data_IF_581891858271
#
_entry.id   IF_581891858271
#
_cell.length_a   1.000
_cell.length_b   1.000
_cell.length_c   1.000
_cell.angle_alpha   90.00
_cell.angle_beta   90.00
_cell.angle_gamma   90.00
#
_symmetry.space_group_name_H-M   'P 1'
#
loop_
_entity.id
_entity.type
_entity.pdbx_description
1 polymer ?
#
# COMPACT_ATOMS: atom_id res chain seq x y z
N UNK A 1 47.84 -1.36 30.25
CA UNK A 1 47.01 -1.69 30.02
C UNK A 1 46.66 -2.76 30.64
N UNK A 2 45.80 -2.70 31.90
CA UNK A 2 45.44 -4.54 32.79
C UNK A 2 44.62 -5.12 32.26
N UNK A 3 45.11 -6.55 32.17
CA UNK A 3 43.83 -7.59 31.44
C UNK A 3 42.64 -7.30 31.86
N UNK A 4 42.45 -6.60 32.82
CA UNK A 4 40.36 -6.35 33.18
C UNK A 4 39.59 -5.23 32.32
N UNK A 5 40.32 -4.56 31.58
CA UNK A 5 40.15 -3.46 30.27
C UNK A 5 40.14 -3.62 28.85
N UNK A 6 40.71 -5.04 28.94
CA UNK A 6 40.77 -5.77 27.54
C UNK A 6 39.68 -6.95 27.18
N UNK A 7 39.09 -7.50 28.66
CA UNK A 7 38.27 -8.56 28.83
C UNK A 7 36.97 -7.90 29.10
N UNK A 8 36.85 -6.43 29.51
CA UNK A 8 35.22 -5.32 29.53
C UNK A 8 35.25 -4.95 27.94
N UNK A 9 36.45 -4.78 27.33
CA UNK A 9 36.16 -4.26 25.80
C UNK A 9 35.81 -5.67 24.63
N UNK A 10 36.36 -6.34 25.39
CA UNK A 10 36.18 -7.78 24.18
C UNK A 10 34.71 -8.17 24.88
N UNK A 11 33.93 -8.31 25.68
CA UNK A 11 32.71 -8.40 26.33
C UNK A 11 31.74 -7.46 25.52
N UNK A 12 32.23 -6.32 25.14
CA UNK A 12 31.34 -4.93 24.97
C UNK A 12 31.19 -5.21 23.53
N UNK A 13 32.28 -5.77 22.85
CA UNK A 13 32.13 -6.01 21.35
C UNK A 13 31.65 -7.19 21.16
N UNK A 14 31.48 -7.99 22.34
CA UNK A 14 30.96 -9.17 21.39
C UNK A 14 29.17 -9.08 21.84
N UNK A 15 29.15 -8.30 22.91
CA UNK A 15 27.72 -7.69 22.82
C UNK A 15 26.91 -6.87 22.07
N UNK A 16 27.92 -6.28 21.55
CA UNK A 16 27.52 -5.06 20.32
C UNK A 16 27.43 -5.83 19.01
N UNK A 17 28.09 -6.87 18.88
CA UNK A 17 27.70 -7.75 17.64
C UNK A 17 26.94 -8.52 17.55
N UNK A 18 25.83 -9.12 18.92
CA UNK A 18 25.34 -10.37 19.18
C UNK A 18 24.13 -9.28 18.64
N UNK A 19 24.10 -7.81 19.42
CA UNK A 19 22.83 -7.16 19.24
C UNK A 19 22.40 -6.57 17.55
N UNK A 20 23.43 -6.56 16.99
CA UNK A 20 23.84 -5.99 15.47
C UNK A 20 23.33 -7.32 14.81
N UNK A 21 23.60 -8.32 14.78
CA UNK A 21 23.25 -9.84 13.70
C UNK A 21 21.61 -9.72 14.14
N UNK A 22 21.29 -9.95 16.11
CA UNK A 22 19.78 -9.87 16.17
C UNK A 22 18.73 -8.70 15.65
N UNK A 23 19.56 -7.57 15.14
CA UNK A 23 18.73 -6.83 14.60
C UNK A 23 18.53 -6.60 13.05
N UNK A 24 19.54 -7.16 12.27
CA UNK A 24 19.34 -7.81 10.79
C UNK A 24 18.25 -8.27 10.94
N UNK A 25 18.14 -9.72 11.20
CA UNK A 25 17.60 -10.67 11.20
C UNK A 25 15.60 -9.92 11.47
N UNK A 26 15.52 -9.48 12.29
CA UNK A 26 14.44 -8.70 13.20
C UNK A 26 13.80 -7.62 12.32
N UNK A 27 15.02 -6.37 11.63
CA UNK A 27 14.57 -5.52 11.42
C UNK A 27 14.63 -5.33 9.77
N UNK A 28 15.25 -6.22 9.45
CA UNK A 28 15.27 -6.50 8.16
C UNK A 28 14.68 -7.38 7.04
N UNK A 29 15.42 -8.52 7.67
CA UNK A 29 14.60 -9.90 6.87
C UNK A 29 13.49 -10.39 6.88
N UNK A 30 12.67 -10.34 7.89
CA UNK A 30 11.89 -10.56 8.77
C UNK A 30 10.52 -9.53 8.45
N UNK A 31 10.68 -8.57 8.28
CA UNK A 31 9.78 -7.32 7.40
C UNK A 31 9.48 -7.27 5.86
N UNK A 32 10.58 -7.85 5.35
CA UNK A 32 10.77 -8.29 4.03
C UNK A 32 10.06 -8.78 3.54
N UNK A 33 10.48 -10.27 4.11
CA UNK A 33 9.45 -11.84 3.82
C UNK A 33 8.49 -11.54 4.32
N UNK A 34 8.07 -11.29 5.09
CA UNK A 34 6.47 -10.85 5.23
C UNK A 34 5.78 -9.94 4.77
N UNK A 35 6.25 -8.91 4.29
CA UNK A 35 5.57 -7.88 3.27
C UNK A 35 5.72 -8.26 2.02
N UNK A 36 6.61 -8.80 1.26
CA UNK A 36 6.69 -9.75 0.23
C UNK A 36 5.58 -10.62 0.04
N UNK A 37 5.61 -11.43 1.41
CA UNK A 37 4.51 -12.36 0.76
C UNK A 37 3.37 -12.08 0.62
N UNK A 38 2.31 -11.25 2.08
CA UNK A 38 1.37 -9.94 2.13
C UNK A 38 1.74 -9.77 0.74
N UNK A 39 2.41 -8.88 0.27
CA UNK A 39 1.90 -8.12 -0.71
C UNK A 39 1.97 -8.71 -2.24
N UNK A 40 2.81 -9.94 -2.48
CA UNK A 40 2.24 -10.90 -3.56
C UNK A 40 1.02 -11.59 -3.35
N UNK A 41 0.24 -12.21 -2.10
CA UNK A 41 -1.05 -12.54 -2.46
C UNK A 41 -1.90 -11.92 -2.36
N UNK A 42 -2.03 -10.18 -1.97
CA UNK A 42 -3.33 -9.50 -1.70
C UNK A 42 -2.94 -8.74 -2.58
N UNK A 43 -2.21 -8.33 -3.65
CA UNK A 43 -2.25 -7.53 -5.52
C UNK A 43 -2.94 -8.74 -6.14
N UNK A 44 -2.12 -10.11 -6.07
CA UNK A 44 -2.67 -11.15 -7.10
C UNK A 44 -4.42 -10.67 -7.07
N UNK A 45 -4.57 -11.14 -5.76
CA UNK A 45 -6.48 -10.77 -5.71
C UNK A 45 -7.02 -9.32 -6.18
N UNK A 46 -6.22 -8.36 -6.27
CA UNK A 46 -6.53 -7.24 -6.26
C UNK A 46 -6.69 -7.36 -8.20
N UNK A 47 -5.65 -8.13 -8.54
CA UNK A 47 -6.27 -8.31 -10.63
C UNK A 47 -7.00 -9.11 -10.29
N UNK A 48 -7.84 -9.56 -9.41
CA UNK A 48 -9.14 -10.36 -10.09
C UNK A 48 -10.35 -9.86 -10.11
N UNK A 49 -11.75 -9.80 -10.45
CA UNK A 49 -12.92 -9.39 -10.84
C UNK A 49 -13.35 -8.78 -9.13
N UNK A 50 -13.83 -7.51 -9.44
CA UNK A 50 -14.41 -7.04 -8.40
C UNK A 50 -13.19 -5.91 -7.49
N UNK A 51 -11.55 -6.24 -7.67
CA UNK A 51 -10.38 -5.62 -7.06
C UNK A 51 -10.09 -4.65 -8.20
N UNK A 52 -10.81 -4.20 -8.76
CA UNK A 52 -10.00 -3.10 -9.67
C UNK A 52 -9.49 -1.24 -9.05
N UNK A 53 -8.94 -0.80 -9.58
CA UNK A 53 -8.72 0.67 -8.90
C UNK A 53 -8.28 0.86 -7.50
N UNK A 54 -9.23 1.42 -6.69
CA UNK A 54 -8.69 2.23 -5.38
C UNK A 54 -9.10 1.25 -4.87
N UNK A 55 -10.44 0.24 -4.49
CA UNK A 55 -10.88 -0.61 -3.39
C UNK A 55 -9.76 -1.92 -3.82
N UNK A 56 -9.21 -1.99 -5.01
CA UNK A 56 -8.31 -2.86 -4.83
C UNK A 56 -7.23 -2.74 -3.61
N UNK A 57 -6.66 -1.04 -4.61
CA UNK A 57 -5.51 -0.34 -3.65
C UNK A 57 -5.62 -0.96 -2.09
N UNK A 58 -6.63 -0.48 -1.56
CA UNK A 58 -7.55 -0.62 0.26
C UNK A 58 -7.36 -1.83 0.37
N UNK A 59 -7.88 -2.92 -0.57
CA UNK A 59 -7.91 -4.27 0.28
C UNK A 59 -6.37 -4.61 0.33
N UNK A 60 -5.59 -4.36 -0.56
CA UNK A 60 -3.90 -4.78 -0.67
C UNK A 60 -2.89 -3.87 0.68
N UNK A 61 -3.74 -2.54 0.65
CA UNK A 61 -3.21 -1.78 1.89
C UNK A 61 -3.54 -2.01 3.18
N UNK A 62 -4.58 -2.39 3.63
CA UNK A 62 -4.51 -3.07 4.44
C UNK A 62 -4.01 -4.05 5.47
N UNK A 63 -3.37 -4.83 3.98
CA UNK A 63 -2.73 -5.96 4.74
C UNK A 63 -1.40 -5.78 4.78
N UNK A 64 -0.48 -4.46 3.90
CA UNK A 64 1.03 -4.26 4.58
C UNK A 64 0.49 -3.46 5.85
N UNK A 65 -0.26 -2.55 5.79
CA UNK A 65 -0.71 -1.57 6.81
C UNK A 65 -0.48 -1.94 8.40
N UNK A 66 -1.31 -3.23 8.61
CA UNK A 66 -1.80 -4.25 9.40
C UNK A 66 -0.33 -4.99 10.03
N UNK A 67 0.38 -5.53 8.67
CA UNK A 67 1.80 -6.12 9.22
C UNK A 67 3.02 -5.16 9.76
N UNK A 68 2.77 -3.61 8.86
CA UNK A 68 3.60 -2.60 9.41
C UNK A 68 3.10 -2.37 10.88
N UNK A 69 2.51 -2.25 11.23
CA UNK A 69 1.95 -1.99 12.60
C UNK A 69 2.17 -2.65 13.97
N UNK A 70 1.71 -4.03 13.59
CA UNK A 70 2.35 -5.26 13.90
C UNK A 70 3.64 -5.15 14.24
N UNK A 71 4.59 -5.19 13.21
CA UNK A 71 6.28 -5.33 13.30
C UNK A 71 6.64 -3.80 14.14
N UNK A 72 6.29 -2.95 14.23
CA UNK A 72 6.42 -1.35 14.85
C UNK A 72 6.31 -1.20 16.12
N UNK A 73 5.08 -2.32 16.31
CA UNK A 73 4.40 -1.62 18.05
C UNK A 73 5.27 -2.32 18.57
N UNK A 74 5.37 -1.15 19.54
CA UNK A 74 5.83 -1.28 21.17
C UNK A 74 5.04 -1.13 22.13
N UNK A 75 4.92 -1.86 23.78
CA UNK A 75 4.26 -1.57 24.42
C UNK A 75 4.80 -0.68 25.25
N UNK A 76 5.52 -0.38 25.39
CA UNK A 76 6.71 0.86 25.99
C UNK A 76 5.77 2.00 25.85
N UNK A 77 5.44 2.91 26.79
CA UNK A 77 4.77 4.43 26.69
C UNK A 77 5.83 4.82 25.72
N UNK A 78 7.07 5.26 25.76
CA UNK A 78 7.59 5.96 25.52
C UNK A 78 7.92 4.86 24.34
N UNK A 79 7.50 5.22 22.67
CA UNK A 79 7.39 4.56 21.76
C UNK A 79 8.90 4.99 20.64
N UNK A 80 10.09 4.12 20.63
CA UNK A 80 11.61 4.75 20.47
C UNK A 80 11.33 4.68 18.56
N UNK A 81 9.93 3.98 17.78
CA UNK A 81 10.12 3.86 16.41
C UNK A 81 9.39 4.93 16.25
N UNK A 82 9.54 5.32 15.57
CA UNK A 82 8.84 6.88 14.33
C UNK A 82 7.64 6.73 14.36
N UNK A 83 7.08 5.39 13.18
CA UNK A 83 5.69 4.66 12.43
C UNK A 83 5.31 3.56 12.96
N UNK A 84 5.33 3.84 14.82
CA UNK A 84 4.74 2.76 15.13
C UNK A 84 3.13 3.35 15.75
N UNK A 85 2.66 4.13 15.64
CA UNK A 85 1.31 4.74 15.96
C UNK A 85 0.22 4.01 15.04
N UNK A 86 -1.04 4.11 15.45
CA UNK A 86 -1.77 3.30 14.60
C UNK A 86 -2.19 4.19 13.82
N UNK A 87 -2.03 5.33 13.14
CA UNK A 87 -2.47 6.12 12.25
C UNK A 87 -1.36 5.57 10.99
N UNK A 88 -0.36 4.88 11.24
CA UNK A 88 0.34 3.93 9.71
C UNK A 88 -0.40 3.15 9.30
N UNK A 89 -1.50 2.60 9.99
CA UNK A 89 -2.47 2.15 9.40
C UNK A 89 -3.60 2.67 8.72
N UNK A 90 -3.92 3.94 8.71
CA UNK A 90 -4.74 4.88 8.11
C UNK A 90 -4.00 5.22 6.85
N UNK A 91 -2.47 5.82 7.06
CA UNK A 91 -1.91 6.22 6.00
C UNK A 91 -1.38 5.54 4.93
N UNK A 92 -1.41 3.91 5.42
CA UNK A 92 -0.76 3.11 4.33
C UNK A 92 -2.24 2.67 3.63
N UNK A 93 -3.55 2.29 4.67
CA UNK A 93 -4.39 1.91 3.63
C UNK A 93 -5.44 3.33 2.42
N UNK A 94 -4.88 4.09 3.29
CA UNK A 94 -5.43 5.34 2.05
C UNK A 94 -4.61 5.41 1.15
N UNK A 95 -3.15 5.73 1.45
CA UNK A 95 -1.98 6.46 0.07
C UNK A 95 -1.92 5.20 -0.52
N UNK A 96 -1.98 3.90 -0.33
CA UNK A 96 -2.33 2.71 -1.68
C UNK A 96 -3.66 2.83 -2.07
N UNK A 97 -4.71 3.07 -1.31
CA UNK A 97 -6.19 3.40 -1.50
C UNK A 97 -6.45 4.54 -2.93
N UNK A 98 -5.49 5.62 -2.59
CA UNK A 98 -5.63 6.84 -3.23
C UNK A 98 -4.63 6.59 -4.50
N UNK A 99 -4.14 6.09 -4.42
CA UNK A 99 -3.07 5.59 -5.91
C UNK A 99 -3.51 4.68 -7.13
N UNK A 100 -4.88 3.85 -6.20
CA UNK A 100 -5.55 2.85 -6.82
C UNK A 100 -6.64 3.68 -8.11
N UNK A 101 -6.57 4.91 -7.61
CA UNK A 101 -7.16 5.85 -8.31
C UNK A 101 -6.83 5.87 -9.90
N UNK A 102 -5.20 5.53 -10.14
CA UNK A 102 -4.89 5.52 -11.64
C UNK A 102 -5.44 4.57 -12.12
N UNK A 103 -6.20 5.01 -13.23
CA UNK A 103 -6.08 4.60 -14.47
C UNK A 103 -4.69 3.43 -14.79
N UNK A 104 -4.26 2.75 -15.05
CA UNK A 104 -3.39 2.15 -16.22
C UNK A 104 -3.20 0.97 -16.94
N UNK A 105 -4.49 0.31 -16.94
CA UNK A 105 -4.76 -0.92 -17.62
C UNK A 105 -4.67 -0.58 -19.33
N UNK A 106 -4.87 0.45 -19.63
CA UNK A 106 -4.32 0.95 -21.32
C UNK A 106 -2.90 1.11 -21.69
N UNK A 107 -1.88 1.38 -20.49
CA UNK A 107 -0.53 1.54 -21.21
C UNK A 107 0.39 0.07 -21.30
N UNK A 108 -0.94 -0.87 -20.80
CA UNK A 108 -0.72 -2.28 -21.64
C UNK A 108 -0.48 -2.67 -22.96
N UNK A 109 -1.22 -1.99 -23.25
CA UNK A 109 -1.18 -2.30 -24.79
C UNK A 109 0.01 -1.50 -25.65
N UNK A 110 0.54 -0.29 -24.79
CA UNK A 110 1.36 0.87 -25.36
C UNK A 110 2.73 -0.08 -25.04
N UNK A 111 2.71 -0.47 -24.20
CA UNK A 111 4.41 -1.48 -23.98
C UNK A 111 4.26 -2.56 -24.69
N UNK A 112 3.28 -2.92 -25.19
CA UNK A 112 3.04 -4.06 -26.64
C UNK A 112 3.41 -3.22 -28.10
N UNK A 113 3.60 -2.12 -27.94
CA UNK A 113 3.54 -1.14 -29.27
C UNK A 113 1.99 -0.41 -29.68
N UNK A 114 1.27 -0.92 -29.08
CA UNK A 114 -0.18 -0.73 -29.70
C UNK A 114 -1.33 0.65 -29.22
N UNK A 115 -1.38 1.44 -29.72
CA UNK A 115 -2.29 2.32 -28.88
C UNK A 115 -3.52 2.07 -29.63
N UNK A 116 -4.47 1.73 -29.17
CA UNK A 116 -6.13 1.53 -29.62
C UNK A 116 -6.79 3.10 -30.00
N UNK A 117 -7.13 2.57 -31.00
CA UNK A 117 -8.21 4.22 -31.54
C UNK A 117 -9.91 3.25 -31.08
N UNK A 118 -9.98 2.19 -31.47
CA UNK A 118 -10.98 1.36 -31.11
C UNK A 118 -10.57 -0.29 -31.07
N UNK A 119 -10.67 -0.39 -29.72
CA UNK A 119 -10.20 -1.95 -28.79
C UNK A 119 -11.08 -3.03 -29.21
N UNK A 120 -11.02 -4.35 -29.87
CA UNK A 120 -9.55 -4.32 -30.01
C UNK A 120 -9.04 -4.36 -31.11
N UNK A 121 -9.91 -4.23 -32.45
CA UNK A 121 -9.83 -3.93 -33.86
C UNK A 121 -8.83 -2.56 -34.30
N UNK A 122 -9.11 -1.71 -34.21
CA UNK A 122 -8.31 -0.33 -34.34
C UNK A 122 -6.86 -0.05 -33.55
N UNK A 123 -5.68 0.36 -34.43
CA UNK A 123 -4.50 0.41 -33.30
C UNK A 123 -3.72 1.37 -34.19
N UNK A 124 -3.17 2.00 -33.85
CA UNK A 124 -1.56 2.85 -34.43
C UNK A 124 -0.31 2.17 -33.77
N UNK A 125 0.73 2.43 -34.33
CA UNK A 125 2.12 1.66 -34.08
C UNK A 125 2.28 2.93 -32.61
N UNK A 126 2.99 2.65 -32.00
CA UNK A 126 3.44 3.63 -30.40
C UNK A 126 4.53 3.30 -30.10
N UNK A 127 5.56 4.34 -29.64
CA UNK A 127 7.31 3.54 -28.90
C UNK A 127 6.40 3.03 -27.72
N UNK A 128 6.94 1.91 -27.28
CA UNK A 128 7.13 1.13 -26.08
C UNK A 128 7.21 1.51 -25.04
N UNK A 129 8.35 2.27 -24.90
CA UNK A 129 8.92 3.23 -24.09
C UNK A 129 8.11 3.94 -22.99
N UNK A 130 7.47 4.92 -24.24
CA UNK A 130 5.79 5.16 -23.96
C UNK A 130 5.21 4.83 -22.72
N UNK A 131 4.50 3.12 -22.62
CA UNK A 131 3.87 2.56 -22.18
C UNK A 131 4.71 1.95 -20.57
N UNK A 132 5.82 2.06 -20.57
CA UNK A 132 7.10 1.78 -19.49
C UNK A 132 6.81 2.78 -18.63
N UNK A 133 7.41 3.91 -19.11
CA UNK A 133 7.47 5.62 -18.11
C UNK A 133 5.79 5.66 -17.76
N UNK A 134 4.59 5.64 -18.34
CA UNK A 134 3.60 5.81 -18.08
C UNK A 134 2.95 4.43 -16.57
N UNK A 135 4.05 3.64 -16.96
CA UNK A 135 3.43 2.52 -15.80
C UNK A 135 4.35 2.91 -14.70
N UNK A 136 5.58 3.21 -15.02
CA UNK A 136 6.86 3.88 -13.89
C UNK A 136 5.67 4.84 -13.51
N UNK A 137 5.37 5.81 -13.78
CA UNK A 137 4.72 7.16 -12.83
C UNK A 137 3.69 6.20 -12.18
N UNK A 138 2.71 5.66 -12.89
CA UNK A 138 1.98 5.16 -12.04
C UNK A 138 2.26 4.39 -10.80
N UNK A 139 3.32 3.11 -10.28
CA UNK A 139 3.78 3.00 -9.46
C UNK A 139 4.65 4.05 -8.81
N UNK A 140 5.64 5.34 -9.34
CA UNK A 140 6.09 6.15 -8.98
C UNK A 140 4.91 7.26 -7.29
N UNK A 141 3.70 7.13 -7.90
CA UNK A 141 2.42 8.18 -7.46
C UNK A 141 2.25 7.33 -6.54
N UNK A 142 1.94 5.68 -6.52
CA UNK A 142 1.26 4.99 -5.84
C UNK A 142 2.53 4.83 -4.59
N UNK A 143 3.80 4.14 -4.76
CA UNK A 143 4.28 4.29 -3.87
C UNK A 143 4.69 5.86 -3.03
N UNK A 144 4.63 6.93 -4.19
CA UNK A 144 4.94 7.67 -3.70
C UNK A 144 4.10 8.69 -2.04
N UNK A 145 2.83 8.35 -3.25
CA UNK A 145 1.57 9.45 -2.18
C UNK A 145 1.61 8.33 -0.76
N UNK A 146 2.16 6.90 -0.82
CA UNK A 146 1.66 6.34 0.41
C UNK A 146 2.98 6.92 1.39
N UNK A 147 4.25 6.75 0.87
CA UNK A 147 5.29 7.51 1.44
C UNK A 147 5.29 8.84 1.97
N UNK A 148 4.27 9.74 1.75
CA UNK A 148 3.96 11.27 1.81
C UNK A 148 3.17 11.16 2.78
N UNK A 149 2.28 10.36 2.72
CA UNK A 149 1.56 9.90 3.83
C UNK A 149 1.95 9.56 5.47
N UNK A 150 2.87 8.45 5.00
CA UNK A 150 3.06 8.04 6.31
C UNK A 150 3.74 9.10 6.93
N UNK A 151 4.56 9.71 6.33
CA UNK A 151 5.53 10.97 6.54
C UNK A 151 4.84 11.87 7.78
N UNK A 152 3.39 12.10 7.45
CA UNK A 152 2.59 13.12 8.49
C UNK A 152 2.79 12.36 9.63
N UNK A 153 2.82 11.34 9.96
CA UNK A 153 3.04 10.58 11.28
C UNK A 153 4.09 9.93 12.18
N UNK A 154 4.86 9.81 11.21
CA UNK A 154 6.51 9.47 11.60
C UNK A 154 7.74 11.17 11.42
N UNK A 155 7.11 12.36 11.20
CA UNK A 155 7.85 13.12 11.18
C UNK A 155 9.16 13.56 11.81
N UNK A 156 10.57 13.70 11.66
CA UNK A 156 11.09 14.48 12.91
C UNK A 156 10.59 15.54 13.55
N UNK A 157 9.86 16.34 12.86
CA UNK A 157 9.58 17.74 12.95
C UNK A 157 7.97 17.96 13.32
N UNK A 158 7.78 17.41 14.49
CA UNK A 158 5.96 17.10 14.92
C UNK A 158 4.93 18.22 13.94
N UNK A 159 4.37 17.60 13.07
CA UNK A 159 3.90 18.74 11.93
C UNK A 159 2.48 19.08 12.79
N UNK A 160 2.45 20.53 12.73
CA UNK A 160 1.47 21.18 14.06
C UNK A 160 -0.08 21.35 12.69
N UNK A 161 -1.17 22.01 13.35
CA UNK A 161 -2.38 22.04 12.39
C UNK A 161 -2.26 22.96 11.18
N UNK A 162 -1.25 24.07 11.38
CA UNK A 162 -1.20 24.80 10.34
C UNK A 162 0.32 23.86 9.28
N UNK A 163 1.05 23.87 9.91
CA UNK A 163 1.72 22.84 9.14
C UNK A 163 0.77 21.85 8.40
N UNK A 164 0.00 21.04 8.82
CA UNK A 164 -0.77 20.26 7.81
C UNK A 164 -1.53 20.51 7.19
N UNK A 165 -1.95 22.24 7.24
CA UNK A 165 -2.55 22.97 6.15
C UNK A 165 -1.78 23.30 5.10
N UNK A 166 -0.60 24.09 5.08
CA UNK A 166 0.67 23.83 4.46
C UNK A 166 0.73 22.98 3.40
N UNK A 167 0.57 22.33 4.40
CA UNK A 167 1.39 20.68 3.31
C UNK A 167 -0.02 20.21 1.92
N UNK A 168 -1.36 20.30 2.82
CA UNK A 168 -2.21 19.77 1.91
C UNK A 168 -2.27 21.34 0.71
N UNK A 169 -1.98 22.28 1.15
CA UNK A 169 -2.08 23.56 0.28
C UNK A 169 -1.33 23.38 -0.73
N UNK A 170 -0.04 22.82 -0.60
CA UNK A 170 0.91 22.39 -1.18
C UNK A 170 0.94 20.84 -2.35
N UNK A 171 0.26 20.17 -2.00
CA UNK A 171 -0.54 19.07 -2.55
C UNK A 171 -1.76 19.51 -3.89
N UNK A 172 -2.45 20.20 -3.37
CA UNK A 172 -4.04 20.49 -4.08
C UNK A 172 -2.92 21.60 -5.52
N UNK A 173 -2.30 22.59 -5.09
CA UNK A 173 -1.70 23.27 -6.15
C UNK A 173 -0.92 22.76 -6.72
N UNK A 174 -0.46 21.39 -6.22
CA UNK A 174 0.60 20.84 -7.65
C UNK A 174 -0.11 19.77 -7.98
N UNK A 175 -1.02 19.37 -7.82
CA UNK A 175 -2.33 18.67 -8.53
C UNK A 175 -3.02 19.39 -9.70
N UNK A 176 -3.29 21.37 -8.99
CA UNK A 176 -3.81 22.05 -10.17
C UNK A 176 -2.87 22.21 -11.08
N UNK A 177 -1.25 22.80 -10.94
CA UNK A 177 -0.56 23.44 -11.98
C UNK A 177 -0.70 21.67 -12.85
N UNK A 178 -0.13 20.28 -12.45
CA UNK A 178 -0.77 19.30 -13.00
C UNK A 178 -1.23 19.40 -14.41
N UNK A 179 -3.00 19.48 -13.80
CA UNK A 179 -4.49 19.27 -14.69
C UNK A 179 -3.98 20.60 -15.15
N UNK A 180 -4.09 21.92 -14.99
CA UNK A 180 -3.38 23.06 -15.94
C UNK A 180 -2.66 22.71 -16.43
N UNK A 181 -1.66 21.73 -16.67
CA UNK A 181 -0.65 21.12 -18.22
C UNK A 181 -1.03 20.14 -18.71
N UNK A 182 -1.77 19.78 -18.04
CA UNK A 182 -2.84 18.35 -19.11
C UNK A 182 -3.70 19.28 -19.92
N UNK A 183 -4.82 20.40 -19.37
CA UNK A 183 -5.79 21.00 -20.63
C UNK A 183 -5.18 22.20 -21.16
N UNK A 184 -4.18 22.65 -21.06
CA UNK A 184 -3.39 23.79 -21.70
C UNK A 184 -2.40 23.28 -22.15
N UNK A 185 -1.89 22.32 -22.31
CA UNK A 185 -0.66 21.84 -23.23
C UNK A 185 -0.73 20.48 -23.40
N UNK A 186 -2.33 19.60 -23.90
CA UNK A 186 -2.20 18.62 -23.72
C UNK A 186 -1.32 17.27 -24.99
N UNK A 187 -0.85 18.30 -25.78
CA UNK A 187 0.87 17.86 -26.51
C UNK A 187 1.72 17.29 -25.95
N UNK A 188 1.58 17.89 -24.59
CA UNK A 188 3.40 16.79 -23.47
C UNK A 188 2.30 16.06 -22.74
N UNK A 189 1.82 15.79 -22.78
CA UNK A 189 0.87 14.52 -21.78
C UNK A 189 0.53 13.35 -23.13
N UNK A 190 0.16 13.76 -24.18
CA UNK A 190 -0.75 12.00 -24.37
C UNK A 190 -0.02 11.78 -25.67
N UNK A 191 -0.03 10.86 -25.45
CA UNK A 191 1.27 10.50 -26.76
C UNK A 191 0.10 10.64 -27.91
N UNK A 192 1.63 10.88 -29.66
CA UNK A 192 0.62 10.93 -30.27
C UNK A 192 -0.24 11.61 -30.76
N UNK A 193 -0.34 12.39 -30.18
CA UNK A 193 -0.90 13.67 -30.28
C UNK A 193 -1.00 14.50 -31.29
N UNK A 194 0.27 14.60 -32.13
CA UNK A 194 0.57 15.04 -33.76
C UNK A 194 -0.30 13.86 -34.51
N UNK A 195 -1.09 13.11 -34.79
CA UNK A 195 -0.96 11.67 -35.30
C UNK A 195 -2.49 11.16 -35.15
N UNK A 196 -2.83 11.59 -34.05
CA UNK A 196 -4.73 11.06 -33.43
C UNK A 196 -4.90 12.00 -33.25
N UNK A 197 -6.50 12.53 -33.90
CA UNK A 197 -7.39 13.49 -33.31
C UNK A 197 -7.99 13.09 -32.26
N UNK A 198 -7.42 13.72 -30.94
CA UNK A 198 -7.95 13.90 -29.56
C UNK A 198 -9.32 14.44 -29.40
N UNK A 199 -9.55 14.91 -30.54
CA UNK A 199 -10.84 16.35 -30.28
C UNK A 199 -12.28 14.94 -31.13
N UNK A 200 -11.76 13.82 -32.11
CA UNK A 200 -12.81 13.05 -32.56
C UNK A 200 -12.86 11.67 -32.01
N UNK A 201 -13.63 11.94 -31.12
CA UNK A 201 -14.43 10.89 -30.05
C UNK A 201 -14.71 9.74 -30.84
N UNK A 202 -15.47 10.16 -32.07
CA UNK A 202 -15.95 8.87 -33.09
C UNK A 202 -15.24 8.36 -33.80
N UNK A 203 -14.10 8.60 -34.02
CA UNK A 203 -12.82 7.97 -34.71
C UNK A 203 -11.94 7.50 -33.91
N UNK A 204 -12.26 8.17 -32.56
CA UNK A 204 -11.23 7.34 -31.64
C UNK A 204 -11.98 7.14 -30.34
N UNK A 205 -13.14 6.16 -30.21
CA UNK A 205 -13.82 5.93 -29.10
C UNK A 205 -13.24 5.72 -27.37
N UNK A 206 -11.18 4.93 -28.04
CA UNK A 206 -10.76 4.57 -26.87
C UNK A 206 -9.57 5.83 -26.61
N UNK A 207 -9.74 6.86 -27.23
CA UNK A 207 -9.62 8.40 -26.53
C UNK A 207 -9.93 8.90 -25.71
N UNK A 208 -11.40 8.45 -25.49
CA UNK A 208 -11.90 9.26 -24.09
C UNK A 208 -11.43 8.25 -22.91
N UNK A 209 -11.08 7.00 -22.71
CA UNK A 209 -10.64 6.77 -21.70
C UNK A 209 -8.89 7.04 -21.62
N UNK A 210 -7.77 7.13 -22.40
CA UNK A 210 -6.49 8.32 -22.23
C UNK A 210 -6.82 9.33 -22.08
N UNK A 211 -7.83 9.93 -22.70
CA UNK A 211 -7.47 11.31 -22.11
C UNK A 211 -8.16 11.73 -20.13
N UNK A 212 -8.78 10.79 -20.18
CA UNK A 212 -9.82 10.45 -18.50
C UNK A 212 -8.68 10.12 -17.73
N UNK A 213 -8.08 8.96 -18.04
CA UNK A 213 -6.74 8.47 -17.52
C UNK A 213 -5.66 9.18 -17.21
N UNK A 214 -5.09 9.76 -18.69
CA UNK A 214 -4.09 10.86 -18.10
C UNK A 214 -4.91 12.21 -17.22
N UNK A 215 -5.71 13.02 -17.77
CA UNK A 215 -6.08 13.69 -16.48
C UNK A 215 -6.23 13.62 -14.96
N UNK A 216 -7.01 11.82 -14.69
CA UNK A 216 -6.70 11.43 -13.59
C UNK A 216 -5.11 11.02 -12.96
N UNK A 217 -4.45 10.67 -14.06
CA UNK A 217 -3.34 10.31 -13.18
C UNK A 217 -2.35 11.67 -13.03
N UNK A 218 -2.66 12.87 -13.78
CA UNK A 218 -2.05 14.26 -13.82
C UNK A 218 -2.03 14.65 -12.56
N UNK A 219 -3.51 14.38 -12.03
CA UNK A 219 -3.90 14.99 -10.96
C UNK A 219 -3.34 14.49 -9.50
N UNK A 220 -2.88 13.27 -9.21
CA UNK A 220 -2.17 12.52 -8.41
C UNK A 220 -0.59 12.73 -8.53
N UNK A 221 -0.13 12.76 -9.92
CA UNK A 221 1.11 12.96 -9.91
C UNK A 221 1.71 14.67 -9.28
N UNK A 222 0.57 15.22 -9.47
CA UNK A 222 0.52 16.92 -9.09
C UNK A 222 0.55 16.58 -7.41
N UNK A 223 -0.39 16.14 -7.16
CA UNK A 223 -0.65 15.64 -5.80
C UNK A 223 0.29 15.72 -5.18
N UNK A 224 1.16 14.19 -5.24
CA UNK A 224 2.52 14.01 -4.70
C UNK A 224 3.86 14.51 -5.17
N UNK A 225 4.00 15.72 -6.25
CA UNK A 225 5.18 16.74 -6.54
C UNK A 225 4.94 17.42 -5.11
N UNK A 226 3.67 18.16 -5.15
CA UNK A 226 3.35 19.15 -4.08
C UNK A 226 3.28 18.38 -2.48
N UNK A 227 2.89 17.47 -2.29
CA UNK A 227 3.42 16.98 -0.78
C UNK A 227 4.66 16.64 -0.67
N UNK A 228 5.70 16.49 -1.58
CA UNK A 228 6.94 15.96 -1.85
C UNK A 228 8.02 17.36 -1.71
N UNK A 229 7.50 18.48 -2.34
CA UNK A 229 7.73 19.52 -2.38
C UNK A 229 7.94 20.56 -1.30
N UNK A 230 7.10 20.35 -0.32
CA UNK A 230 6.79 20.59 0.69
C UNK A 230 7.30 19.59 1.95
N UNK A 231 8.01 18.04 2.12
CA UNK A 231 8.64 18.26 2.79
C UNK A 231 10.21 18.38 2.71
N UNK A 232 10.38 18.41 1.34
CA UNK A 232 11.77 19.51 0.94
C UNK A 232 12.26 20.17 1.32
N UNK A 233 10.76 21.53 1.29
CA UNK A 233 10.75 22.84 2.25
C UNK A 233 11.27 23.03 3.01
N UNK A 234 10.24 22.07 4.04
CA UNK A 234 10.62 21.64 5.26
C UNK A 234 11.66 20.97 5.99
N UNK A 235 12.39 20.23 4.75
CA UNK A 235 14.00 20.05 5.05
C UNK A 235 13.62 18.95 6.41
N UNK A 236 12.47 17.95 5.83
CA UNK A 236 11.84 16.83 6.82
C UNK A 236 12.94 15.65 5.89
N UNK A 237 14.18 15.51 5.75
CA UNK A 237 14.97 14.28 4.96
C UNK A 237 14.85 12.64 5.18
N UNK A 238 14.11 12.82 6.38
CA UNK A 238 13.70 11.65 6.50
C UNK A 238 12.10 11.39 5.41
N UNK A 239 11.49 12.07 5.52
CA UNK A 239 10.15 12.08 4.98
C UNK A 239 10.63 12.12 3.48
N UNK A 240 11.32 13.16 3.05
CA UNK A 240 11.56 13.28 1.62
C UNK A 240 12.54 11.94 1.84
N UNK A 241 13.12 10.97 1.83
CA UNK A 241 14.20 9.65 1.67
C UNK A 241 13.01 8.87 1.74
N UNK A 242 11.69 8.61 3.14
CA UNK A 242 11.03 7.84 2.48
C UNK A 242 10.17 7.61 1.44
N UNK A 243 9.71 8.48 1.18
CA UNK A 243 8.67 9.37 -0.14
C UNK A 243 9.49 8.53 -1.31
N UNK A 244 10.30 9.15 -2.00
CA UNK A 244 11.56 8.98 -2.55
C UNK A 244 11.45 7.07 -3.22
N UNK A 245 12.38 6.66 -1.61
CA UNK A 245 12.33 5.07 -1.58
C UNK A 245 11.14 4.03 -1.72
N UNK A 246 9.77 4.66 -1.03
CA UNK A 246 8.54 4.14 -1.64
C UNK A 246 8.03 4.35 -3.03
N UNK A 247 8.42 5.74 -3.48
CA UNK A 247 7.78 5.93 -4.91
C UNK A 247 8.47 4.84 -5.92
N UNK A 248 10.10 5.18 -5.67
CA UNK A 248 10.90 4.45 -7.00
C UNK A 248 11.03 2.69 -6.76
N UNK A 249 10.31 2.25 -5.57
CA UNK A 249 10.73 0.77 -5.62
C UNK A 249 8.92 0.32 -6.59
N UNK A 250 8.00 1.16 -5.85
CA UNK A 250 7.04 0.99 -6.59
C UNK A 250 7.03 1.15 -8.07
N UNK A 251 7.74 2.04 -8.59
CA UNK A 251 7.73 2.71 -9.87
C UNK A 251 8.50 1.21 -10.77
N UNK A 252 9.73 1.10 -10.14
CA UNK A 252 10.42 -0.21 -10.78
C UNK A 252 9.81 -1.31 -11.03
N UNK A 253 8.98 -1.88 -9.75
CA UNK A 253 8.37 -3.20 -9.64
C UNK A 253 7.09 -2.89 -11.05
N UNK A 254 6.18 -1.62 -10.86
CA UNK A 254 5.38 -1.55 -12.33
C UNK A 254 5.91 -1.93 -13.54
N UNK A 255 7.13 -0.92 -13.43
CA UNK A 255 7.85 -0.56 -15.26
C UNK A 255 8.70 -2.45 -15.41
N UNK A 256 9.31 -2.97 -14.58
CA UNK A 256 9.87 -3.92 -14.38
C UNK A 256 8.59 -5.62 -15.07
N UNK A 257 8.26 -5.63 -13.86
CA UNK A 257 7.20 -6.43 -14.58
C UNK A 257 6.42 -6.63 -15.27
N UNK A 258 6.08 -5.69 -16.01
CA UNK A 258 5.30 -5.04 -17.09
C UNK A 258 5.90 -6.23 -18.43
N UNK A 259 7.00 -7.02 -18.11
CA UNK A 259 7.53 -8.03 -18.91
C UNK A 259 6.21 -8.96 -19.48
N UNK A 260 5.96 -9.49 -17.94
CA UNK A 260 4.30 -10.63 -18.65
C UNK A 260 3.46 -10.20 -19.16
N UNK A 261 3.66 -8.78 -19.99
CA UNK A 261 2.46 -8.97 -20.97
C UNK A 261 3.14 -9.77 -22.39
N UNK A 262 4.47 -10.31 -22.19
CA UNK A 262 4.68 -10.69 -23.22
C UNK A 262 4.84 -12.61 -23.57
N UNK A 263 4.43 -12.91 -21.78
CA UNK A 263 3.91 -13.84 -21.43
C UNK A 263 3.75 -15.30 -22.67
N UNK A 264 2.00 -14.70 -23.21
CA UNK A 264 1.82 -15.41 -24.39
C UNK A 264 2.76 -15.95 -25.56
N UNK A 265 3.83 -15.23 -25.74
CA UNK A 265 5.09 -15.13 -26.76
C UNK A 265 6.14 -15.85 -26.42
N UNK A 266 6.43 -16.49 -25.21
CA UNK A 266 7.05 -16.83 -24.40
C UNK A 266 6.86 -18.32 -23.82
N UNK A 267 6.17 -18.32 -23.32
CA UNK A 267 4.53 -19.37 -22.59
C UNK A 267 4.01 -20.07 -23.55
N UNK A 268 3.88 -21.43 -23.40
CA UNK A 268 2.59 -22.31 -23.74
C UNK A 268 1.88 -22.50 -23.15
N UNK A 269 2.21 -22.32 -21.39
CA UNK A 269 1.38 -22.55 -20.59
C UNK A 269 0.49 -21.02 -20.69
N UNK A 270 -1.24 -21.54 -20.08
CA UNK A 270 -1.99 -20.52 -20.09
C UNK A 270 -2.00 -19.73 -18.44
N UNK A 271 -1.04 -19.19 -18.41
CA UNK A 271 -0.47 -18.33 -17.38
C UNK A 271 -1.34 -16.72 -17.24
N UNK A 272 -1.54 -16.85 -16.62
CA UNK A 272 -2.65 -15.29 -16.28
C UNK A 272 -1.65 -14.42 -15.99
N UNK A 273 -1.20 -13.85 -17.27
CA UNK A 273 -0.12 -12.94 -17.06
C UNK A 273 -0.36 -11.74 -16.22
N UNK A 274 -1.79 -11.27 -15.98
CA UNK A 274 -2.05 -9.57 -15.26
C UNK A 274 -2.22 -10.35 -13.80
N UNK A 275 -2.80 -11.74 -13.68
CA UNK A 275 -2.10 -12.06 -12.16
C UNK A 275 -0.87 -12.01 -11.69
N UNK A 276 -0.14 -12.81 -12.80
CA UNK A 276 1.22 -12.68 -12.07
C UNK A 276 1.99 -11.57 -12.27
N UNK A 277 1.87 -10.32 -13.15
CA UNK A 277 2.00 -9.32 -13.29
C UNK A 277 1.65 -8.03 -11.54
N UNK A 278 0.27 -8.83 -11.38
CA UNK A 278 -0.20 -7.99 -9.95
C UNK A 278 1.08 -8.31 -8.59
N UNK A 279 0.74 -9.84 -8.80
CA UNK A 279 1.36 -10.38 -7.55
C UNK A 279 2.90 -10.33 -7.68
N UNK A 280 4.01 -10.45 -8.71
CA UNK A 280 5.14 -9.40 -8.73
C UNK A 280 5.45 -8.16 -8.13
N UNK A 281 4.29 -7.41 -8.40
CA UNK A 281 4.18 -5.99 -8.26
C UNK A 281 4.32 -6.33 -6.74
N UNK A 282 3.05 -7.01 -6.21
CA UNK A 282 2.56 -6.69 -4.43
C UNK A 282 3.96 -7.10 -3.81
N UNK A 283 4.40 -8.44 -4.47
CA UNK A 283 5.91 -8.71 -3.46
C UNK A 283 6.89 -7.61 -3.86
N UNK A 284 7.10 -7.06 -4.89
CA UNK A 284 8.70 -6.24 -4.86
C UNK A 284 8.18 -5.10 -4.03
N UNK A 285 7.03 -4.59 -4.09
CA UNK A 285 5.74 -3.60 -3.07
C UNK A 285 6.30 -3.89 -1.57
N UNK A 286 6.11 -5.19 -1.33
CA UNK A 286 6.30 -5.69 0.00
C UNK A 286 8.25 -5.13 0.68
N UNK A 287 8.90 -5.59 -0.40
CA UNK A 287 10.05 -5.80 -0.49
C UNK A 287 10.29 -3.97 -0.48
N UNK A 288 9.42 -3.24 -0.80
CA UNK A 288 10.26 -2.04 -0.77
C UNK A 288 9.41 -1.39 0.97
N UNK A 289 8.46 -1.87 0.91
CA UNK A 289 7.84 -2.00 2.72
C UNK A 289 8.99 -2.21 3.56
N UNK A 290 9.57 -3.57 3.57
CA UNK A 290 10.45 -3.81 3.83
C UNK A 290 11.47 -3.01 4.25
N UNK A 291 12.35 -2.81 3.13
CA UNK A 291 12.95 -1.87 3.00
C UNK A 291 12.95 -0.58 4.32
N UNK A 292 11.60 0.44 3.88
CA UNK A 292 11.30 1.10 4.59
C UNK A 292 11.74 1.08 6.03
N UNK A 293 10.98 0.05 5.98
CA UNK A 293 10.84 -0.28 7.74
C UNK A 293 12.19 -0.35 8.09
N UNK A 294 13.31 -1.22 7.99
CA UNK A 294 14.21 -0.63 8.09
C UNK A 294 14.86 -0.01 7.77
N UNK A 295 14.85 1.51 7.00
CA UNK A 295 15.67 2.23 6.89
C UNK A 295 15.12 3.61 7.73
N UNK A 296 14.03 3.81 8.00
CA UNK A 296 13.16 4.86 8.29
C UNK A 296 12.35 4.88 9.90
N UNK A 297 12.33 3.25 10.45
CA UNK A 297 11.27 3.01 11.34
C UNK A 297 12.44 1.80 12.24
N UNK A 298 13.60 2.37 12.50
CA UNK A 298 14.94 1.51 13.35
C UNK A 298 14.22 2.42 15.07
N UNK A 299 14.12 1.63 15.72
CA UNK A 299 14.49 2.26 17.11
C UNK A 299 15.56 3.50 17.36
N UNK A 300 15.17 4.38 17.68
CA UNK A 300 15.70 5.97 17.77
C UNK A 300 16.58 5.66 19.03
N UNK A 301 17.95 6.36 19.27
CA UNK A 301 18.45 6.54 20.02
C UNK A 301 17.59 7.16 21.40
N UNK A 302 18.14 6.95 22.51
CA UNK A 302 17.36 7.06 23.47
C UNK A 302 17.51 8.93 24.17
N UNK A 303 18.66 9.80 23.30
CA UNK A 303 18.69 10.84 23.59
C UNK A 303 17.65 11.40 22.82
N UNK A 304 16.95 11.21 21.62
CA UNK A 304 16.10 11.96 20.45
C UNK A 304 14.54 11.51 21.15
N UNK A 305 14.32 10.21 21.84
CA UNK A 305 13.40 9.77 22.43
C UNK A 305 13.13 10.82 23.25
N UNK A 306 13.77 11.26 24.76
CA UNK A 306 13.68 11.87 25.47
C UNK A 306 14.02 13.66 25.03
N UNK A 307 14.22 14.41 23.82
CA UNK A 307 14.51 15.07 23.81
C UNK A 307 13.05 15.66 23.01
N UNK A 308 11.92 14.86 23.06
CA UNK A 308 10.93 14.72 22.15
C UNK A 308 10.49 15.08 21.15
N UNK A 309 11.74 15.01 20.01
CA UNK A 309 11.90 14.89 18.80
C UNK A 309 11.03 14.05 17.81
N UNK A 310 10.67 12.61 18.57
CA UNK A 310 9.98 11.50 18.41
C UNK A 310 8.97 11.48 19.39
N UNK A 311 7.78 12.12 18.83
CA UNK A 311 6.68 11.85 19.64
C UNK A 311 5.77 11.05 18.15
N UNK A 312 5.69 9.91 18.03
CA UNK A 312 4.65 9.39 17.38
C UNK A 312 2.80 10.40 17.77
N UNK A 313 2.41 10.98 16.92
CA UNK A 313 2.07 12.06 16.19
C UNK A 313 0.66 12.31 17.32
N UNK A 314 0.64 11.35 18.47
CA UNK A 314 -1.16 11.48 19.28
C UNK A 314 -0.68 12.00 20.53
N UNK A 315 -0.85 13.62 20.16
CA UNK A 315 -1.37 14.00 21.23
C UNK A 315 -2.94 13.65 21.91
N UNK A 316 -3.35 12.77 20.72
CA UNK A 316 -4.84 11.99 21.30
C UNK A 316 -4.63 10.71 20.84
N UNK A 317 -4.36 10.04 21.96
CA UNK A 317 -4.37 8.30 21.65
C UNK A 317 -6.25 7.45 21.56
N UNK A 318 -7.19 8.31 22.01
CA UNK A 318 -8.46 7.43 21.09
C UNK A 318 -8.68 8.43 19.60
N UNK A 319 -8.12 9.42 19.09
CA UNK A 319 -8.64 9.34 17.70
C UNK A 319 -7.25 8.48 16.68
N UNK A 320 -6.16 8.30 17.71
CA UNK A 320 -5.43 7.38 17.45
C UNK A 320 -5.58 6.09 16.99
N UNK A 321 -6.55 5.57 17.72
CA UNK A 321 -7.63 4.19 17.86
C UNK A 321 -8.47 4.41 16.99
N UNK A 322 -9.52 4.99 17.12
CA UNK A 322 -10.65 5.17 16.49
C UNK A 322 -10.39 5.48 15.11
N UNK A 323 -9.77 6.67 14.75
CA UNK A 323 -9.47 6.93 13.66
C UNK A 323 -8.60 6.05 12.65
N UNK A 324 -7.37 6.19 13.46
CA UNK A 324 -5.76 5.89 12.61
C UNK A 324 -5.90 4.30 12.38
N UNK A 325 -6.48 3.90 13.15
CA UNK A 325 -6.91 1.92 13.43
C UNK A 325 -8.02 1.73 12.98
N UNK A 326 -9.47 2.02 14.16
CA UNK A 326 -10.62 1.34 13.87
C UNK A 326 -11.44 1.47 12.35
N UNK A 327 -11.38 2.89 12.31
CA UNK A 327 -12.20 3.32 11.24
C UNK A 327 -11.25 2.93 9.80
N UNK A 328 -10.51 2.93 9.84
CA UNK A 328 -9.21 2.43 8.77
C UNK A 328 -9.71 1.15 8.24
N UNK A 329 -9.68 0.28 9.04
CA UNK A 329 -10.24 -1.25 9.27
C UNK A 329 -11.62 -1.56 8.55
N UNK A 330 -12.73 -0.67 9.32
CA UNK A 330 -13.59 -1.05 9.25
C UNK A 330 -14.37 -0.60 7.60
N UNK A 331 -13.52 0.45 7.00
CA UNK A 331 -13.46 0.84 5.97
C UNK A 331 -12.85 0.23 4.98
N UNK A 332 -11.70 -0.68 5.41
CA UNK A 332 -11.30 -1.30 4.08
C UNK A 332 -11.93 -2.61 3.86
N UNK A 333 -12.29 -3.19 5.40
CA UNK A 333 -13.11 -4.23 5.43
C UNK A 333 -14.80 -4.43 4.81
N UNK A 334 -15.34 -3.41 4.83
CA UNK A 334 -16.41 -2.65 4.27
C UNK A 334 -16.67 -2.82 2.74
N UNK A 335 -15.41 -1.46 2.27
CA UNK A 335 -15.32 -1.90 0.54
C UNK A 335 -14.65 -3.08 0.44
N UNK A 336 -14.13 -4.12 0.91
CA UNK A 336 -13.55 -5.44 0.54
C UNK A 336 -14.15 -6.39 0.34
N UNK A 337 -16.08 -6.23 1.07
CA UNK A 337 -16.35 -7.27 1.64
C UNK A 337 -17.87 -6.50 -0.09
N UNK A 338 -18.12 -5.40 -0.18
CA UNK A 338 -18.66 -5.15 -0.91
C UNK A 338 -17.76 -5.60 -2.39
N UNK A 339 -17.04 -5.56 -2.70
CA UNK A 339 -16.25 -5.85 -3.96
C UNK A 339 -15.86 -7.44 -4.39
N UNK A 340 -15.48 -7.80 -2.94
CA UNK A 340 -15.65 -9.40 -3.44
C UNK A 340 -16.54 -9.70 -3.57
N UNK A 341 -18.03 -9.55 -3.51
CA UNK A 341 -18.91 -10.03 -3.38
C UNK A 341 -19.57 -9.85 -4.99
N UNK A 342 -19.16 -8.61 -5.57
CA UNK A 342 -19.77 -7.91 -6.50
C UNK A 342 -18.58 -8.55 -7.66
N UNK A 343 -17.05 -8.98 -7.21
CA UNK A 343 -16.49 -9.91 -8.21
C UNK A 343 -16.83 -10.92 -8.09
N UNK A 344 -17.24 -11.83 -6.99
CA UNK A 344 -17.94 -12.99 -7.33
C UNK A 344 -19.36 -13.05 -8.04
N UNK A 345 -19.77 -12.67 -7.86
CA UNK A 345 -21.54 -11.98 -8.75
C UNK A 345 -21.42 -12.13 -10.21
N UNK A 346 -20.30 -11.14 -10.28
CA UNK A 346 -19.70 -11.04 -11.89
C UNK A 346 -19.36 -12.26 -12.62
N UNK A 347 -18.35 -13.53 -11.65
CA UNK A 347 -17.59 -13.93 -12.09
C UNK A 347 -19.00 -15.63 -12.49
N UNK A 348 -20.05 -15.97 -11.80
CA UNK A 348 -21.09 -16.45 -12.01
C UNK A 348 -22.65 -15.34 -12.68
N UNK A 349 -21.84 -15.06 -13.24
CA UNK A 349 -23.57 -14.29 -13.38
C UNK A 349 -24.60 -14.21 -13.12
N UNK A 350 -24.73 -13.87 -11.91
CA UNK A 350 -25.49 -13.65 -11.27
C UNK A 350 -26.36 -12.57 -11.17
N UNK A 351 -27.40 -12.13 -10.55
CA UNK A 351 -27.79 -10.76 -10.28
C UNK A 351 -27.37 -9.77 -9.55
N UNK A 352 -26.93 -8.52 -10.07
CA UNK A 352 -26.56 -7.63 -9.09
C UNK A 352 -27.07 -7.51 -8.22
N UNK A 353 -28.29 -7.28 -7.44
CA UNK A 353 -28.89 -7.20 -6.68
C UNK A 353 -28.97 -7.92 -5.34
N UNK A 354 -28.07 -9.14 -5.33
CA UNK A 354 -27.05 -10.26 -4.68
C UNK A 354 -26.00 -9.39 -3.83
N UNK A 355 -25.32 -8.62 -4.60
CA UNK A 355 -24.13 -7.53 -3.48
C UNK A 355 -24.94 -7.18 -2.44
N UNK A 356 -26.01 -6.48 -2.65
CA UNK A 356 -26.55 -5.40 -2.20
C UNK A 356 -26.84 -6.39 -0.72
N UNK A 357 -27.59 -7.26 -0.91
CA UNK A 357 -28.33 -8.33 -0.18
C UNK A 357 -27.44 -9.24 0.96
N UNK A 358 -26.15 -9.74 0.54
CA UNK A 358 -25.21 -9.73 0.79
C UNK A 358 -24.13 -9.19 1.63
N UNK A 359 -23.87 -8.14 0.87
CA UNK A 359 -23.15 -7.12 1.55
C UNK A 359 -23.48 -5.91 2.78
N UNK A 360 -24.91 -5.89 2.60
CA UNK A 360 -25.18 -4.72 3.33
C UNK A 360 -25.24 -5.43 4.95
N UNK A 361 -25.75 -6.49 5.09
CA UNK A 361 -25.74 -7.34 6.41
C UNK A 361 -23.97 -6.94 7.29
N UNK A 362 -23.71 -7.22 6.51
CA UNK A 362 -21.96 -7.76 6.69
C UNK A 362 -21.20 -6.59 6.93
N UNK A 363 -21.41 -5.30 6.31
CA UNK A 363 -20.90 -3.58 6.39
C UNK A 363 -21.89 -3.29 7.65
N UNK A 364 -22.95 -3.96 7.97
CA UNK A 364 -23.87 -3.62 8.85
C UNK A 364 -23.25 -3.60 10.00
N UNK A 365 -22.29 -5.34 10.17
CA UNK A 365 -22.03 -5.64 11.45
C UNK A 365 -20.69 -4.57 11.58
N UNK A 366 -19.86 -4.89 10.51
CA UNK A 366 -18.57 -4.20 10.78
C UNK A 366 -18.85 -2.61 11.55
N UNK A 367 -19.82 -1.87 11.03
CA UNK A 367 -20.22 -0.29 11.52
C UNK A 367 -20.60 -0.61 12.83
N UNK A 368 -21.58 -1.45 13.34
CA UNK A 368 -22.17 -1.39 14.32
C UNK A 368 -20.66 -1.83 15.49
N UNK A 369 -20.13 -2.87 15.00
CA UNK A 369 -18.66 -3.09 15.67
C UNK A 369 -18.10 -1.43 16.11
N UNK A 370 -17.89 -0.75 15.16
CA UNK A 370 -17.24 0.53 15.06
C UNK A 370 -17.49 1.70 15.75
N UNK A 371 -19.17 1.50 15.74
CA UNK A 371 -19.91 2.63 17.09
C UNK A 371 -20.04 2.32 18.42
N UNK A 372 -20.06 0.48 18.47
CA UNK A 372 -19.26 0.23 19.96
C UNK A 372 -18.09 0.37 20.74
N UNK A 373 -17.11 0.40 19.38
CA UNK A 373 -15.48 0.79 19.81
C UNK A 373 -15.62 2.02 20.53
N UNK A 374 -16.36 3.57 19.42
CA UNK A 374 -16.43 4.94 19.52
C UNK A 374 -17.03 5.04 20.79
N UNK A 375 -18.15 4.35 20.99
CA UNK A 375 -19.31 4.27 22.64
C UNK A 375 -17.64 3.88 24.33
N UNK A 376 -17.70 2.93 23.50
CA UNK A 376 -16.82 2.44 24.75
C UNK A 376 -15.35 3.26 24.74
N UNK A 377 -15.08 3.97 23.73
CA UNK A 377 -13.83 4.33 23.88
C UNK A 377 -14.57 5.84 24.62
N UNK A 378 -15.86 6.46 23.77
CA UNK A 378 -15.89 7.87 24.52
C UNK A 378 -16.58 8.06 26.27
N UNK A 379 -16.89 6.51 26.50
CA UNK A 379 -17.51 6.47 28.15
C UNK A 379 -16.02 6.01 28.76
N UNK A 380 -14.81 5.53 28.01
CA UNK A 380 -13.86 5.38 29.11
C UNK A 380 -12.47 5.85 27.97
N UNK A 381 -12.29 6.68 27.91
CA UNK A 381 -11.33 7.08 27.30
C UNK A 381 -9.32 6.43 27.52
N UNK A 382 -9.04 6.32 26.65
CA UNK A 382 -7.29 6.12 26.77
C UNK A 382 -6.75 7.11 27.37
N UNK A 383 -6.16 7.00 28.59
CA UNK A 383 -4.90 7.96 28.96
C UNK A 383 -3.63 7.68 28.65
N UNK A 384 -2.76 8.57 28.98
CA UNK A 384 -1.26 8.21 29.70
C UNK A 384 -1.17 7.04 30.16
N UNK A 385 -0.50 6.03 30.17
CA UNK A 385 -0.58 4.60 31.29
C UNK A 385 -1.46 3.63 31.45
N UNK A 386 -2.60 3.83 30.48
CA UNK A 386 -3.37 2.89 30.71
C UNK A 386 -3.64 1.63 30.47
N UNK A 387 -2.33 1.32 30.06
CA UNK A 387 -1.78 -0.53 29.49
C UNK A 387 -3.17 -1.13 29.20
N UNK A 388 -4.50 -0.53 28.75
CA UNK A 388 -5.36 -1.51 28.08
C UNK A 388 -5.03 -1.53 26.27
N UNK A 389 -3.94 -1.31 25.87
CA UNK A 389 -4.21 -0.96 24.80
C UNK A 389 -3.15 -1.93 24.59
N UNK A 390 -3.80 -3.09 24.89
CA UNK A 390 -2.95 -4.85 24.47
C UNK A 390 -2.76 -5.10 23.17
N UNK A 391 -1.88 -4.90 22.68
CA UNK A 391 -1.50 -5.66 21.43
C UNK A 391 -2.21 -7.13 21.11
N UNK A 392 -2.54 -7.93 21.82
CA UNK A 392 -3.58 -9.04 21.44
C UNK A 392 -4.58 -9.05 21.06
N UNK A 393 -5.54 -7.87 21.51
CA UNK A 393 -6.93 -7.79 20.50
C UNK A 393 -6.30 -7.37 19.44
N UNK A 394 -5.69 -6.26 18.91
CA UNK A 394 -5.06 -6.27 17.49
C UNK A 394 -4.89 -7.29 16.59
N UNK A 395 -3.86 -7.75 17.18
CA UNK A 395 -3.20 -8.92 16.54
C UNK A 395 -4.56 -10.64 16.24
N UNK A 396 -5.27 -10.66 16.97
CA UNK A 396 -6.29 -11.67 17.16
C UNK A 396 -7.35 -10.73 15.74
N UNK A 397 -8.03 -9.63 16.04
CA UNK A 397 -8.37 -8.76 14.76
C UNK A 397 -7.42 -8.77 13.33
N UNK A 398 -6.47 -9.00 13.37
CA UNK A 398 -6.14 -9.02 12.35
C UNK A 398 -5.48 -10.18 11.91
N UNK A 399 -5.55 -11.71 12.52
CA UNK A 399 -6.08 -12.56 12.04
C UNK A 399 -7.34 -13.06 11.83
N UNK A 400 -8.61 -12.51 11.98
CA UNK A 400 -9.68 -12.28 11.79
C UNK A 400 -10.02 -11.61 10.34
N UNK A 401 -9.30 -10.52 10.19
CA UNK A 401 -9.49 -9.47 8.96
C UNK A 401 -8.82 -10.46 8.04
N UNK A 402 -7.78 -10.57 8.17
CA UNK A 402 -6.60 -11.46 6.97
C UNK A 402 -7.57 -12.66 6.93
N UNK A 403 -7.83 -13.79 7.25
CA UNK A 403 -8.96 -15.04 7.46
C UNK A 403 -9.60 -14.30 6.24
N UNK A 404 -10.77 -13.34 6.98
CA UNK A 404 -11.43 -12.97 6.47
C UNK A 404 -11.67 -12.42 4.39
N UNK A 405 -10.42 -11.10 4.43
CA UNK A 405 -9.89 -10.92 3.12
C UNK A 405 -9.54 -12.15 2.40
N UNK A 406 -8.72 -13.33 2.59
CA UNK A 406 -8.47 -14.52 2.23
C UNK A 406 -9.24 -15.12 1.28
N UNK A 407 -10.75 -15.31 2.56
CA UNK A 407 -11.73 -16.21 1.60
C UNK A 407 -12.36 -15.13 0.76
N UNK A 408 -12.57 -13.68 0.57
CA UNK A 408 -12.80 -12.89 -0.48
C UNK A 408 -12.05 -13.18 -1.19
N UNK A 409 -11.03 -13.24 -0.86
CA UNK A 409 -9.91 -13.26 -2.00
C UNK A 409 -9.91 -14.53 -3.09
N UNK A 410 -9.81 -15.92 -2.26
CA UNK A 410 -10.26 -17.06 -2.66
C UNK A 410 -11.93 -17.27 -3.59
N UNK A 411 -12.86 -16.67 -3.30
CA UNK A 411 -14.16 -16.28 -3.80
C UNK A 411 -14.20 -15.91 -5.49
N UNK A 412 -13.30 -14.45 -5.44
CA UNK A 412 -13.05 -14.09 -6.72
C UNK A 412 -11.92 -14.56 -7.56
N UNK A 413 -11.26 -15.68 -7.12
CA UNK A 413 -10.35 -16.30 -7.47
C UNK A 413 -11.00 -17.42 -8.51
N UNK A 414 -11.78 -18.11 -7.60
CA UNK A 414 -12.41 -19.30 -8.04
C UNK A 414 -13.43 -18.68 -9.06
N UNK A 415 -13.06 -19.60 -10.21
CA UNK A 415 -13.72 -19.77 -11.50
C UNK A 415 -14.67 -20.83 -11.44
N UNK A 416 -15.97 -21.13 -12.32
CA UNK A 416 -16.68 -21.78 -12.57
C UNK A 416 -15.35 -23.17 -13.54
N UNK A 417 -14.91 -22.91 -14.40
CA UNK A 417 -14.26 -23.98 -15.17
C UNK A 417 -12.66 -23.44 -14.36
N UNK A 418 -12.28 -23.79 -13.51
CA UNK A 418 -11.06 -24.13 -13.20
C UNK A 418 -10.06 -24.98 -13.66
N UNK A 419 -8.91 -24.16 -14.51
CA UNK A 419 -7.87 -24.64 -15.19
C UNK A 419 -6.89 -25.32 -14.05
N UNK A 420 -5.69 -25.94 -14.81
CA UNK A 420 -4.79 -26.15 -14.01
C UNK A 420 -3.58 -25.42 -13.28
N UNK A 421 -3.76 -24.15 -13.81
CA UNK A 421 -3.26 -22.66 -13.49
C UNK A 421 -3.72 -22.20 -12.80
N UNK A 422 -5.04 -21.94 -12.54
CA UNK A 422 -6.23 -21.84 -11.36
C UNK A 422 -5.78 -22.69 -10.53
N UNK A 423 -5.39 -23.88 -10.19
CA UNK A 423 -5.25 -24.47 -8.85
C UNK A 423 -4.03 -24.11 -8.61
N UNK A 424 -3.04 -24.07 -9.31
CA UNK A 424 -1.41 -23.97 -8.99
C UNK A 424 -0.87 -22.76 -8.43
N UNK A 425 -1.90 -21.12 -9.00
CA UNK A 425 -2.16 -20.16 -8.55
C UNK A 425 -2.82 -20.13 -6.80
N UNK A 426 -3.63 -20.48 -6.90
CA UNK A 426 -4.85 -21.16 -5.21
C UNK A 426 -3.50 -21.59 -4.46
N UNK A 427 -2.24 -22.59 -5.05
CA UNK A 427 -1.90 -23.31 -4.06
C UNK A 427 -0.23 -22.67 -3.73
N UNK A 428 -0.27 -21.61 -4.44
CA UNK A 428 0.65 -20.80 -4.33
C UNK A 428 0.09 -19.56 -3.49
N UNK A 429 -0.78 -18.91 -3.27
CA UNK A 429 -1.50 -18.34 -2.63
C UNK A 429 -1.67 -18.77 -1.12
N UNK A 430 -1.84 -20.14 -1.26
CA UNK A 430 -2.28 -20.86 0.32
C UNK A 430 -0.59 -20.76 1.19
N UNK A 431 0.28 -20.92 0.22
CA UNK A 431 1.90 -21.03 0.93
C UNK A 431 2.30 -19.56 1.28
N UNK A 432 2.09 -18.63 0.09
CA UNK A 432 2.31 -17.39 0.58
C UNK A 432 1.89 -17.15 1.99
N UNK A 433 0.67 -17.25 2.31
CA UNK A 433 -0.48 -17.19 3.15
C UNK A 433 0.04 -17.98 4.42
N UNK A 434 0.29 -19.16 4.70
CA UNK A 434 0.67 -19.81 5.63
C UNK A 434 2.49 -19.33 5.92
N UNK A 435 2.81 -19.04 4.84
CA UNK A 435 4.37 -18.48 5.65
C UNK A 435 4.46 -17.13 5.92
N UNK A 436 3.34 -16.03 5.75
CA UNK A 436 3.18 -14.90 6.34
C UNK A 436 2.55 -15.45 8.13
N UNK A 437 1.62 -15.94 7.81
CA UNK A 437 1.00 -16.15 9.03
C UNK A 437 1.71 -16.90 10.13
N UNK A 438 2.59 -17.98 9.98
CA UNK A 438 3.75 -18.46 10.62
C UNK A 438 4.68 -17.48 10.87
N UNK A 439 5.31 -16.83 10.19
CA UNK A 439 6.22 -15.76 10.50
C UNK A 439 5.36 -14.80 11.32
N UNK A 440 4.47 -14.17 11.27
CA UNK A 440 3.36 -13.74 12.14
C UNK A 440 3.06 -14.14 13.87
N UNK A 441 2.95 -15.57 13.44
CA UNK A 441 3.20 -16.12 14.60
C UNK A 441 4.35 -16.20 15.72
N UNK A 442 5.73 -16.72 15.03
CA UNK A 442 6.28 -16.56 15.68
C UNK A 442 7.05 -15.43 16.44
N UNK A 443 6.64 -14.16 15.39
CA UNK A 443 6.69 -12.66 15.89
C UNK A 443 5.97 -12.88 17.54
N UNK A 444 4.69 -12.65 17.32
CA UNK A 444 3.81 -12.85 18.72
C UNK A 444 4.31 -13.21 19.89
N UNK A 445 4.88 -14.62 19.69
CA UNK A 445 5.25 -15.90 20.32
C UNK A 445 6.42 -15.22 21.50
N UNK A 446 7.35 -14.81 20.32
CA UNK A 446 8.94 -13.95 20.75
C UNK A 446 8.69 -12.84 21.33
N UNK A 447 7.64 -11.85 20.65
CA UNK A 447 7.69 -10.49 21.27
C UNK A 447 7.10 -10.78 22.83
N UNK A 448 6.47 -11.98 23.03
CA UNK A 448 6.06 -11.54 24.83
C UNK A 448 7.14 -11.65 25.65
N UNK A 449 8.25 -12.05 25.24
CA UNK A 449 9.42 -12.14 26.62
C UNK A 449 10.10 -10.94 26.72
N UNK A 450 9.98 -10.08 26.01
CA UNK A 450 10.72 -8.22 26.11
C UNK A 450 9.51 -7.50 26.57
#
# INVERSE_FOLDING_TARGET
MNGSDVEQQEQFSRLSLKTSKSNLLNDLIVPILLMSTIGAFYWAIRGSSGYGGASGGVFAGIGWALAWFFLSYERAEKKTRPYSSGWIVFAIVMGIGIGGMHGYGQFMSWIQGKFYLDYPTNWVPINPAVGYLWLFQCGLTWGGITGVLMGWFGSKKPLRFKDSMIRLTFGIVGAVIAVSITIFKPEWINPLYGSVNYNDLITCPDCVRTLSTSLTSMIWIGLFAGLFAFEIFRKDWRNVKLALTMGLGFALAFSIFAFWHFGPTFSTLPIDWWKNWEMSIGFFGGITFGVCFYLFNRPSKSSEVELGKIQPSTLNRNAEKLIGMELAIVLAIGWSIYNGIGGFVDNFGWDKSIILLISLPLISINLIYFIIMAYKTAKNPYYVNDGRMNIQKPALRFLIVHVLLVILGYMVSFNPIMTFAHWFLIWVYSILLINGGVIFLIRIKTGKSK
#
